data_IF_491955567977
#
_entry.id   IF_491955567977
#
_cell.length_a   1.000
_cell.length_b   1.000
_cell.length_c   1.000
_cell.angle_alpha   90.00
_cell.angle_beta   90.00
_cell.angle_gamma   90.00
#
_symmetry.space_group_name_H-M   'P 1'
#
loop_
_entity.id
_entity.type
_entity.pdbx_description
1 polymer ?
#
# COMPACT_ATOMS: atom_id res chain seq x y z
N UNK A 1 15.76 -2.33 7.54
CA UNK A 1 14.58 -1.52 6.95
C UNK A 1 14.62 -2.57 5.44
N UNK A 2 13.49 -2.91 5.04
CA UNK A 2 13.22 -2.94 3.66
C UNK A 2 13.11 -1.99 2.38
N UNK A 3 14.25 -2.00 1.57
CA UNK A 3 14.41 -1.30 0.18
C UNK A 3 13.40 -0.53 -0.34
N UNK A 4 12.88 -1.78 -1.15
CA UNK A 4 11.41 -1.90 -1.55
C UNK A 4 10.95 -3.26 -2.22
N UNK A 5 9.52 -3.46 -2.28
CA UNK A 5 9.05 -4.71 -2.54
C UNK A 5 8.36 -4.36 -3.80
N UNK A 6 7.74 -6.20 -4.15
CA UNK A 6 7.31 -6.04 -5.88
C UNK A 6 6.24 -6.71 -5.42
N UNK A 7 4.84 -6.18 -5.95
CA UNK A 7 3.65 -6.93 -5.83
C UNK A 7 3.12 -7.65 -7.21
N UNK A 8 2.36 -8.69 -7.14
CA UNK A 8 1.70 -8.79 -8.40
C UNK A 8 0.30 -8.69 -8.03
N UNK A 9 0.05 -7.93 -8.81
CA UNK A 9 -1.27 -7.25 -9.19
C UNK A 9 -2.28 -7.70 -10.18
N UNK A 10 -3.88 -7.72 -10.36
CA UNK A 10 -4.65 -7.70 -11.25
C UNK A 10 -5.24 -6.58 -12.18
N UNK A 11 -4.55 -5.32 -11.76
CA UNK A 11 -5.26 -3.99 -12.25
C UNK A 11 -4.33 -2.49 -12.52
N UNK A 12 -3.52 -2.41 -13.04
CA UNK A 12 -2.86 -0.65 -12.89
C UNK A 12 -3.50 0.29 -12.35
N UNK A 13 -5.00 0.71 -13.14
CA UNK A 13 -6.01 1.58 -12.67
C UNK A 13 -6.26 1.66 -10.59
N UNK A 14 -6.93 0.58 -10.75
CA UNK A 14 -6.92 -0.32 -9.43
C UNK A 14 -5.76 0.21 -8.25
N UNK A 15 -4.52 -0.20 -8.93
CA UNK A 15 -3.52 -0.36 -8.16
C UNK A 15 -3.32 1.28 -7.99
N UNK A 16 -3.11 2.02 -8.66
CA UNK A 16 -2.74 3.60 -9.02
C UNK A 16 -4.05 4.63 -7.78
N UNK A 17 -5.42 4.22 -8.23
CA UNK A 17 -5.73 4.61 -6.94
C UNK A 17 -6.36 4.31 -5.72
N UNK A 18 -5.63 3.07 -4.98
CA UNK A 18 -5.51 2.39 -4.31
C UNK A 18 -4.37 3.00 -3.45
N UNK A 19 -3.23 2.74 -4.19
CA UNK A 19 -1.71 2.94 -3.70
C UNK A 19 -1.41 4.50 -3.89
N UNK A 20 -1.78 5.67 -4.78
CA UNK A 20 -1.92 6.95 -4.89
C UNK A 20 -2.97 7.39 -3.95
N UNK A 21 -3.98 7.31 -5.13
CA UNK A 21 -5.16 8.20 -4.40
C UNK A 21 -5.18 8.17 -2.91
N UNK A 22 -5.69 6.86 -2.53
CA UNK A 22 -6.40 6.18 -0.87
C UNK A 22 -4.90 6.30 -0.31
N UNK A 23 -4.39 5.62 -0.45
CA UNK A 23 -2.86 5.56 0.55
C UNK A 23 -2.16 6.72 0.66
N UNK A 24 -1.69 7.73 -0.55
CA UNK A 24 -1.25 8.93 -0.84
C UNK A 24 0.26 8.88 -1.15
N UNK A 25 0.47 7.33 -1.78
CA UNK A 25 2.21 7.78 -2.18
C UNK A 25 2.23 8.32 -3.84
N UNK A 26 3.11 9.02 -3.81
CA UNK A 26 3.48 9.50 -5.17
C UNK A 26 3.68 8.73 -6.09
N UNK A 27 3.29 8.76 -7.45
CA UNK A 27 3.80 8.61 -8.67
C UNK A 27 5.03 8.50 -9.19
N UNK A 28 5.89 7.51 -9.36
CA UNK A 28 7.23 7.62 -9.50
C UNK A 28 7.59 7.38 -10.73
N UNK A 29 7.20 6.47 -11.40
CA UNK A 29 6.49 5.94 -13.00
C UNK A 29 5.63 4.94 -12.78
N UNK A 30 5.23 5.14 -14.23
CA UNK A 30 3.54 4.26 -14.56
C UNK A 30 3.91 4.21 -16.33
N UNK A 31 3.66 2.54 -16.07
CA UNK A 31 3.61 2.29 -17.43
C UNK A 31 2.59 1.36 -17.79
N UNK A 32 2.43 0.61 -18.74
CA UNK A 32 0.90 -0.17 -19.45
C UNK A 32 0.64 -1.53 -18.29
N UNK A 33 2.10 -1.90 -18.12
CA UNK A 33 1.73 -3.20 -16.87
C UNK A 33 2.71 -2.78 -15.79
N UNK A 34 3.07 -1.56 -15.26
CA UNK A 34 4.06 -1.44 -13.98
C UNK A 34 3.29 -0.16 -13.69
N UNK A 35 3.56 -0.26 -12.35
CA UNK A 35 3.28 1.04 -11.39
C UNK A 35 4.39 1.52 -10.42
N UNK A 36 5.00 2.17 -9.85
CA UNK A 36 6.27 2.39 -8.85
C UNK A 36 5.32 3.80 -8.40
N UNK A 37 5.66 3.64 -6.98
CA UNK A 37 4.85 4.26 -6.16
C UNK A 37 6.08 4.84 -4.34
N UNK A 38 6.41 5.82 -4.22
CA UNK A 38 6.97 6.52 -2.93
C UNK A 38 6.52 7.28 -2.68
N UNK A 39 7.21 7.10 -0.97
CA UNK A 39 6.92 7.89 -0.09
C UNK A 39 8.38 8.77 0.17
N UNK A 40 8.20 10.41 0.65
CA UNK A 40 9.11 10.99 1.27
C UNK A 40 10.43 11.24 0.14
N UNK A 41 10.38 11.09 -1.49
CA UNK A 41 10.86 11.26 -2.22
C UNK A 41 12.25 10.29 -2.64
N UNK A 42 12.09 9.30 -1.95
CA UNK A 42 12.87 7.71 -2.66
C UNK A 42 12.71 7.06 -3.96
N UNK A 43 13.60 6.93 -4.77
CA UNK A 43 13.30 6.08 -6.03
C UNK A 43 12.31 5.52 -6.10
N UNK A 44 12.10 4.34 -5.57
CA UNK A 44 10.61 3.74 -5.31
C UNK A 44 10.87 2.81 -4.30
N UNK A 45 9.33 2.62 -3.30
CA UNK A 45 9.31 1.71 -2.09
C UNK A 45 8.53 0.66 -2.66
N UNK A 46 7.82 0.45 -3.57
CA UNK A 46 6.38 -0.57 -3.90
C UNK A 46 6.30 -0.44 -5.58
N UNK A 47 6.96 -1.17 -6.26
CA UNK A 47 6.65 -1.67 -7.52
C UNK A 47 5.40 -3.14 -7.73
N UNK A 48 4.70 -2.43 -8.49
CA UNK A 48 3.37 -3.37 -8.88
C UNK A 48 3.05 -3.64 -10.15
N UNK A 49 3.51 -4.73 -10.05
CA UNK A 49 3.03 -4.96 -11.85
C UNK A 49 1.87 -6.01 -12.15
N UNK A 50 1.65 -6.34 -13.96
CA UNK A 50 0.43 -7.30 -13.94
C UNK A 50 0.98 -8.24 -14.75
N UNK A 51 2.29 -8.85 -14.63
CA UNK A 51 3.08 -9.62 -15.64
C UNK A 51 2.67 -11.25 -15.64
N UNK A 52 2.48 -11.51 -14.46
CA UNK A 52 2.17 -12.95 -14.29
C UNK A 52 0.49 -12.64 -14.17
N UNK A 53 -0.08 -11.91 -13.79
CA UNK A 53 -1.00 -11.73 -12.67
C UNK A 53 -2.42 -10.75 -13.61
N UNK A 54 -2.43 -10.31 -14.77
CA UNK A 54 -3.15 -9.68 -15.42
C UNK A 54 -4.89 -10.00 -15.34
N UNK A 55 -5.52 -9.44 -14.51
CA UNK A 55 -7.11 -9.65 -14.73
C UNK A 55 -7.39 -10.77 -12.75
N UNK A 56 -6.19 -10.61 -12.12
CA UNK A 56 -5.86 -11.54 -11.20
C UNK A 56 -7.17 -11.02 -9.90
N UNK A 57 -7.67 -12.03 -9.46
CA UNK A 57 -8.72 -11.40 -8.28
C UNK A 57 -8.29 -12.06 -6.72
N UNK A 58 -8.44 -10.88 -5.85
CA UNK A 58 -8.19 -11.53 -4.73
C UNK A 58 -7.67 -12.73 -4.11
N UNK A 59 -6.70 -12.98 -3.53
CA UNK A 59 -6.31 -14.11 -3.37
C UNK A 59 -6.96 -14.86 -2.18
N UNK A 60 -7.04 -16.13 -1.91
CA UNK A 60 -7.77 -16.56 -0.68
C UNK A 60 -7.21 -16.69 0.17
N UNK A 61 -7.58 -16.77 1.74
CA UNK A 61 -6.51 -16.94 2.70
C UNK A 61 -6.04 -18.06 3.11
N UNK A 62 -6.23 -18.77 2.28
CA UNK A 62 -5.50 -20.45 2.91
C UNK A 62 -4.48 -20.56 1.76
N UNK A 63 -4.38 -19.59 0.50
CA UNK A 63 -3.01 -19.57 -0.48
C UNK A 63 -1.70 -19.25 0.24
N UNK A 64 -0.60 -19.97 -0.28
CA UNK A 64 0.45 -19.36 0.16
C UNK A 64 1.16 -18.24 -0.24
N UNK A 65 1.74 -17.09 0.46
CA UNK A 65 1.82 -15.95 0.39
C UNK A 65 2.49 -14.75 1.02
N UNK A 66 2.62 -13.56 0.62
CA UNK A 66 2.84 -12.54 1.51
C UNK A 66 1.70 -12.03 3.06
N UNK A 67 2.02 -12.58 3.78
CA UNK A 67 1.14 -12.37 4.91
C UNK A 67 0.49 -11.05 4.99
N UNK A 68 1.60 -10.27 5.53
CA UNK A 68 1.06 -8.64 5.76
C UNK A 68 3.05 -7.89 5.50
N UNK A 69 2.55 -6.73 5.01
CA UNK A 69 4.09 -6.21 5.61
C UNK A 69 3.60 -4.48 5.80
N UNK A 70 4.40 -3.95 6.79
CA UNK A 70 4.29 -2.58 7.58
C UNK A 70 4.38 -1.16 6.86
N UNK A 71 3.78 -0.26 6.42
CA UNK A 71 3.75 1.00 6.32
C UNK A 71 4.09 1.74 7.74
N UNK A 72 5.76 2.22 7.74
CA UNK A 72 5.72 3.65 9.02
C UNK A 72 5.37 4.44 8.44
N UNK A 73 4.33 5.26 9.07
CA UNK A 73 3.89 6.81 9.17
C UNK A 73 4.85 7.65 9.97
N UNK A 74 6.01 8.49 9.88
CA UNK A 74 6.37 9.05 11.02
C UNK A 74 5.85 9.92 11.62
N UNK A 75 4.61 10.30 11.89
CA UNK A 75 3.56 11.17 12.26
C UNK A 75 2.37 10.63 12.84
N UNK A 76 1.41 11.25 13.67
CA UNK A 76 0.25 11.00 13.97
C UNK A 76 -0.92 11.52 13.17
N UNK A 77 -0.36 12.90 12.62
CA UNK A 77 -1.36 13.22 11.56
C UNK A 77 -1.44 12.51 10.40
N UNK A 78 -0.04 12.10 9.64
CA UNK A 78 0.09 11.78 8.37
C UNK A 78 -1.19 10.24 8.35
N UNK A 79 -1.01 9.41 9.90
CA UNK A 79 -1.76 8.22 10.29
C UNK A 79 -3.30 8.66 9.90
N UNK A 80 -3.82 9.73 10.55
CA UNK A 80 -5.13 10.27 10.70
C UNK A 80 -5.35 10.64 9.25
N UNK A 81 -4.21 11.78 8.11
CA UNK A 81 -4.71 11.50 6.99
C UNK A 81 -4.92 10.49 5.71
N UNK A 82 -4.28 9.35 6.34
CA UNK A 82 -4.54 8.05 5.32
C UNK A 82 -5.96 7.50 5.91
N UNK A 83 -6.32 7.41 7.07
CA UNK A 83 -7.34 7.26 7.68
C UNK A 83 -8.34 8.30 7.07
N UNK A 84 -8.47 9.10 6.98
CA UNK A 84 -9.53 9.91 6.20
C UNK A 84 -9.92 9.89 5.14
N UNK A 85 -9.12 9.49 4.36
CA UNK A 85 -8.79 9.22 2.78
C UNK A 85 -9.37 7.32 2.90
N UNK A 86 -9.30 6.40 3.25
CA UNK A 86 -9.56 5.00 3.53
C UNK A 86 -11.56 5.71 4.04
N UNK A 87 -11.53 6.38 5.07
CA UNK A 87 -13.12 6.09 5.04
C UNK A 87 -13.94 6.99 3.66
N UNK A 88 -13.22 7.77 3.70
CA UNK A 88 -13.92 8.98 2.15
C UNK A 88 -14.21 8.30 1.12
N UNK A 89 -12.96 7.34 0.96
CA UNK A 89 -13.51 5.85 -0.55
C UNK A 89 -14.48 4.67 0.50
N UNK A 90 -14.60 5.00 1.14
CA UNK A 90 -15.16 3.81 1.93
C UNK A 90 -14.59 2.23 1.92
N UNK A 91 -13.25 2.36 2.50
CA UNK A 91 -12.29 1.39 1.99
C UNK A 91 -12.50 0.61 3.69
N UNK A 92 -13.03 -0.88 3.68
CA UNK A 92 -12.78 -1.39 5.30
C UNK A 92 -11.63 -1.77 5.95
N UNK A 93 -11.47 -0.92 6.75
CA UNK A 93 -9.78 -1.15 7.74
C UNK A 93 -10.24 -1.48 9.31
N UNK A 94 -9.89 -2.14 9.97
CA UNK A 94 -9.94 -2.22 11.36
C UNK A 94 -8.55 -1.46 11.90
N UNK A 95 -8.91 -0.69 13.23
CA UNK A 95 -8.27 0.17 13.65
C UNK A 95 -7.94 -0.77 15.23
N UNK A 96 -6.74 -0.54 16.14
CA UNK A 96 -6.81 -1.23 16.96
C UNK A 96 -5.15 -0.92 17.52
N UNK A 97 -5.20 0.22 18.97
CA UNK A 97 -4.44 0.86 19.55
C UNK A 97 -3.49 1.72 18.47
N UNK A 98 -4.12 1.93 17.62
CA UNK A 98 -3.04 3.12 16.91
C UNK A 98 -2.42 2.18 15.37
N UNK A 99 -2.48 1.41 15.29
CA UNK A 99 -2.06 0.55 14.46
C UNK A 99 -3.74 0.24 13.14
N UNK A 100 -3.59 0.49 11.88
CA UNK A 100 -4.66 0.34 10.96
C UNK A 100 -3.65 -1.04 10.44
N UNK A 101 -5.19 -1.80 10.22
CA UNK A 101 -4.91 -2.99 9.15
C UNK A 101 -5.91 -2.73 8.07
N UNK A 102 -5.17 -2.73 6.63
CA UNK A 102 -5.93 -2.44 5.58
C UNK A 102 -5.87 -4.02 4.39
N UNK A 103 -6.41 -4.39 4.12
CA UNK A 103 -6.38 -4.99 2.89
C UNK A 103 -6.18 -3.98 1.32
N UNK A 104 -5.50 -4.76 0.70
CA UNK A 104 -4.63 -3.79 -0.96
C UNK A 104 -6.34 -4.72 -1.79
N UNK A 105 -6.35 -4.38 -3.13
CA UNK A 105 -7.42 -5.20 -4.18
C UNK A 105 -7.29 -6.58 -3.85
N UNK A 106 -5.84 -7.00 -3.46
CA UNK A 106 -5.75 -8.18 -3.99
C UNK A 106 -5.77 -9.25 -2.72
N UNK A 107 -6.00 -8.61 -1.67
CA UNK A 107 -5.98 -9.21 -0.11
C UNK A 107 -4.46 -9.01 0.58
N UNK A 108 -3.58 -8.43 0.10
CA UNK A 108 -2.03 -7.99 0.86
C UNK A 108 -2.59 -7.60 1.64
N UNK A 109 -2.12 -7.86 3.02
CA UNK A 109 -2.78 -6.86 3.82
C UNK A 109 -1.48 -5.96 4.65
N UNK A 110 -1.80 -4.79 5.02
CA UNK A 110 -0.84 -3.51 4.68
C UNK A 110 -1.44 -3.36 6.56
N UNK A 111 -0.16 -2.74 7.26
CA UNK A 111 -0.12 -2.59 8.43
C UNK A 111 0.27 -1.10 8.57
N UNK A 112 -0.42 -0.12 8.61
CA UNK A 112 -0.02 1.61 8.28
C UNK A 112 0.28 1.26 10.20
N UNK A 113 1.41 1.91 10.91
CA UNK A 113 1.83 2.35 11.97
C UNK A 113 2.84 3.76 11.98
N UNK A 114 2.22 4.43 13.11
CA UNK A 114 2.73 5.18 13.93
C UNK A 114 4.32 5.22 14.68
N UNK A 115 5.33 5.20 13.29
CA UNK A 115 7.00 5.24 13.66
C UNK A 115 7.72 6.58 13.41
N UNK A 116 8.07 6.97 14.18
CA UNK A 116 8.62 8.30 14.24
C UNK A 116 10.39 8.34 13.42
N UNK A 117 10.69 8.84 12.95
CA UNK A 117 12.13 8.87 12.21
C UNK A 117 13.23 8.91 13.06
N UNK A 118 13.89 8.29 12.90
CA UNK A 118 15.14 8.33 14.85
C UNK A 118 15.51 9.80 14.53
N UNK A 119 15.80 10.20 15.32
CA UNK A 119 16.67 11.58 15.40
C UNK A 119 18.02 11.65 14.50
N UNK A 120 18.84 12.44 14.14
CA UNK A 120 19.80 12.39 13.56
C UNK A 120 20.68 12.98 14.14
#
# INVERSE_FOLDING_TARGET
>A
RVGHIHLQIGDIKEAEHFYHTILGFDIMAQLPSALFVSAGGYHHQIGLNTWQSLGAKPTPPTSVGLQAYVIAIPTTEGLSEVKDRLVSHNVPFEEQEGLIRVNDPWSNQILLQVQPNPPI
#
